data_IF_003330700036
#
_entry.id   IF_003330700036
#
_cell.length_a   1.000
_cell.length_b   1.000
_cell.length_c   1.000
_cell.angle_alpha   90.00
_cell.angle_beta   90.00
_cell.angle_gamma   90.00
#
_symmetry.space_group_name_H-M   'P 1'
#
loop_
_entity.id
_entity.type
_entity.pdbx_description
1 polymer ?
#
# COMPACT_ATOMS: atom_id res chain seq x y z
N UNK A 1 3.19 4.33 -64.96
CA UNK A 1 3.35 4.47 -63.37
C UNK A 1 3.25 5.78 -62.75
N UNK A 2 3.31 6.81 -63.34
CA UNK A 2 2.47 8.30 -62.54
C UNK A 2 1.02 8.29 -62.46
N UNK A 3 0.47 7.01 -63.45
CA UNK A 3 -1.01 7.17 -63.01
C UNK A 3 -1.44 6.19 -62.21
N UNK A 4 -1.28 5.30 -61.73
CA UNK A 4 -1.13 4.73 -60.56
C UNK A 4 -0.74 5.46 -58.93
N UNK A 5 0.28 6.44 -59.29
CA UNK A 5 0.55 7.47 -58.19
C UNK A 5 -0.60 8.30 -57.56
N UNK A 6 -1.08 8.82 -58.60
CA UNK A 6 -1.81 9.99 -58.98
C UNK A 6 -3.49 9.38 -58.17
N UNK A 7 -4.02 7.84 -58.93
CA UNK A 7 -5.00 7.25 -58.32
C UNK A 7 -4.91 7.11 -56.70
N UNK A 8 -3.94 6.55 -56.48
CA UNK A 8 -3.01 7.05 -54.76
C UNK A 8 -3.48 7.71 -54.22
N UNK A 9 -2.69 8.57 -54.83
CA UNK A 9 -3.00 10.30 -53.88
C UNK A 9 -4.53 10.87 -53.49
N UNK A 10 -5.27 10.44 -54.72
CA UNK A 10 -6.71 10.80 -54.86
C UNK A 10 -7.22 9.89 -53.73
N UNK A 11 -6.91 9.17 -53.42
CA UNK A 11 -7.92 7.83 -52.74
C UNK A 11 -7.67 8.32 -51.21
N UNK A 12 -6.40 8.36 -51.08
CA UNK A 12 -6.01 9.35 -49.71
C UNK A 12 -6.54 10.55 -49.45
N UNK A 13 -6.95 11.47 -50.39
CA UNK A 13 -7.39 12.47 -49.99
C UNK A 13 -8.82 12.27 -49.77
N UNK A 14 -9.32 11.39 -50.34
CA UNK A 14 -10.57 11.02 -50.03
C UNK A 14 -10.52 10.67 -48.58
N UNK A 15 -9.89 9.29 -48.35
CA UNK A 15 -10.18 9.03 -47.06
C UNK A 15 -9.40 9.92 -46.05
N UNK A 16 -9.18 10.94 -46.09
CA UNK A 16 -8.41 12.02 -44.92
C UNK A 16 -9.62 12.88 -44.80
N UNK A 17 -10.43 13.15 -45.99
CA UNK A 17 -11.57 14.14 -46.12
C UNK A 17 -12.46 13.18 -45.16
N UNK A 18 -13.00 12.13 -45.32
CA UNK A 18 -14.10 11.23 -44.62
C UNK A 18 -13.41 11.23 -43.00
N UNK A 19 -12.26 10.85 -43.06
CA UNK A 19 -11.67 11.21 -41.51
C UNK A 19 -11.46 12.39 -40.54
N UNK A 20 -11.55 13.78 -41.38
CA UNK A 20 -12.01 14.88 -40.98
C UNK A 20 -13.96 15.03 -40.26
N UNK A 21 -14.22 14.51 -41.73
CA UNK A 21 -15.88 14.78 -41.25
C UNK A 21 -16.35 13.67 -39.88
N UNK A 22 -16.13 12.77 -39.74
CA UNK A 22 -16.92 11.98 -38.67
C UNK A 22 -15.34 12.45 -37.53
N UNK A 23 -14.75 13.18 -37.21
CA UNK A 23 -14.20 13.69 -36.05
C UNK A 23 -14.87 14.70 -36.08
N UNK A 24 -15.43 15.74 -37.28
CA UNK A 24 -15.95 17.01 -36.52
C UNK A 24 -17.80 16.91 -36.20
N UNK A 25 -18.16 15.22 -37.24
CA UNK A 25 -19.24 14.58 -36.42
C UNK A 25 -19.30 13.88 -34.94
N UNK A 26 -18.36 13.64 -34.68
CA UNK A 26 -17.85 13.35 -32.77
C UNK A 26 -18.30 14.51 -32.22
N UNK A 27 -17.41 15.41 -32.39
CA UNK A 27 -17.35 17.16 -31.84
C UNK A 27 -18.41 17.38 -31.82
N UNK A 28 -19.40 17.63 -32.65
CA UNK A 28 -20.77 17.92 -32.82
C UNK A 28 -21.43 17.51 -31.84
N UNK A 29 -21.22 15.75 -31.80
CA UNK A 29 -22.08 15.11 -30.58
C UNK A 29 -21.65 15.10 -29.77
N UNK A 30 -20.52 15.49 -29.01
CA UNK A 30 -20.13 16.12 -27.66
C UNK A 30 -20.63 17.23 -27.30
N UNK A 31 -20.58 18.11 -28.34
CA UNK A 31 -20.99 19.53 -27.41
C UNK A 31 -22.28 19.72 -27.34
N UNK A 32 -23.27 18.63 -28.14
CA UNK A 32 -24.50 18.64 -27.83
C UNK A 32 -24.76 17.87 -26.59
N UNK A 33 -24.34 16.78 -26.44
CA UNK A 33 -24.42 16.18 -25.03
C UNK A 33 -23.97 17.06 -23.64
N UNK A 34 -22.66 17.89 -23.88
CA UNK A 34 -22.79 18.79 -22.31
C UNK A 34 -24.03 19.68 -22.58
N UNK A 35 -24.49 20.41 -23.73
CA UNK A 35 -25.86 21.45 -23.35
C UNK A 35 -26.33 20.28 -22.87
N UNK A 36 -26.56 19.09 -23.37
CA UNK A 36 -27.69 18.42 -22.78
C UNK A 36 -27.08 18.51 -20.83
N UNK A 37 -26.37 17.97 -20.93
CA UNK A 37 -25.97 18.21 -19.53
C UNK A 37 -26.36 19.18 -18.64
N UNK A 38 -25.63 20.29 -19.27
CA UNK A 38 -26.05 22.23 -18.12
C UNK A 38 -27.25 21.94 -18.57
N UNK A 39 -27.99 21.31 -19.26
CA UNK A 39 -29.72 22.01 -19.11
C UNK A 39 -30.71 21.05 -17.98
N UNK A 40 -29.82 19.82 -18.04
CA UNK A 40 -30.64 19.04 -16.92
C UNK A 40 -30.14 19.84 -15.35
N UNK A 41 -28.68 20.16 -15.34
CA UNK A 41 -28.30 20.71 -13.81
C UNK A 41 -28.94 22.03 -13.67
N UNK A 42 -29.25 22.94 -14.64
CA UNK A 42 -30.19 24.03 -14.34
C UNK A 42 -31.90 24.21 -13.95
N UNK A 43 -32.56 22.70 -13.83
CA UNK A 43 -33.93 22.75 -13.74
C UNK A 43 -33.79 21.56 -12.77
N UNK A 44 -34.13 22.07 -11.24
CA UNK A 44 -34.71 21.47 -10.28
C UNK A 44 -33.80 21.84 -9.14
N UNK A 45 -34.57 23.32 -8.14
CA UNK A 45 -34.16 23.18 -7.27
C UNK A 45 -35.75 23.75 -6.54
N UNK A 46 -36.40 22.82 -5.43
CA UNK A 46 -37.10 23.07 -4.60
C UNK A 46 -36.73 23.75 -3.23
N UNK A 47 -37.10 24.91 -3.37
CA UNK A 47 -36.85 25.59 -1.85
C UNK A 47 -37.58 24.59 -1.09
N UNK A 48 -37.08 24.68 0.08
CA UNK A 48 -37.49 23.88 1.55
C UNK A 48 -36.57 23.25 2.80
N UNK A 49 -35.72 23.56 3.77
CA UNK A 49 -36.72 24.11 4.80
C UNK A 49 -35.55 23.80 5.96
N UNK A 50 -35.54 24.64 6.51
CA UNK A 50 -34.94 24.89 8.21
C UNK A 50 -35.56 23.13 9.01
N UNK A 51 -34.75 22.22 9.40
CA UNK A 51 -34.81 21.78 10.79
C UNK A 51 -33.74 20.53 11.33
N UNK A 52 -33.19 20.57 12.05
CA UNK A 52 -32.93 19.49 12.81
C UNK A 52 -31.91 18.54 12.51
N UNK A 53 -30.70 18.53 13.46
CA UNK A 53 -30.08 17.22 13.80
C UNK A 53 -30.29 16.11 13.94
N UNK A 54 -29.78 15.70 12.92
CA UNK A 54 -29.67 13.71 13.21
C UNK A 54 -28.45 13.05 13.18
N UNK A 55 -27.29 12.87 13.93
CA UNK A 55 -26.59 11.45 14.00
C UNK A 55 -26.67 10.82 12.46
N UNK A 56 -26.12 10.69 11.87
CA UNK A 56 -25.72 9.94 11.31
C UNK A 56 -24.99 8.58 11.39
N UNK A 57 -25.47 7.86 11.71
CA UNK A 57 -24.61 6.01 12.42
C UNK A 57 -24.06 5.56 10.89
N UNK A 58 -23.13 5.51 11.49
CA UNK A 58 -22.22 5.03 10.58
C UNK A 58 -22.12 3.75 10.49
N UNK A 59 -22.95 3.43 9.23
CA UNK A 59 -22.75 1.67 9.24
C UNK A 59 -21.37 1.01 8.66
N UNK A 60 -20.98 0.02 9.65
CA UNK A 60 -19.92 -0.47 9.75
C UNK A 60 -20.35 -2.09 9.58
N UNK A 61 -19.97 -2.72 7.94
CA UNK A 61 -19.61 -4.09 7.68
C UNK A 61 -18.74 -4.19 7.54
N UNK A 62 -18.23 -5.95 8.23
CA UNK A 62 -16.97 -6.50 8.85
C UNK A 62 -17.32 -7.83 7.57
N UNK A 63 -16.48 -8.10 6.86
CA UNK A 63 -16.26 -9.57 5.90
C UNK A 63 -15.39 -10.39 7.17
N UNK A 64 -16.28 -10.96 7.50
CA UNK A 64 -15.17 -12.34 8.06
C UNK A 64 -15.66 -13.09 7.17
N UNK A 65 -14.68 -13.43 6.61
CA UNK A 65 -14.32 -15.20 5.93
C UNK A 65 -13.53 -15.72 6.99
N UNK A 66 -14.78 -16.85 6.82
CA UNK A 66 -14.71 -17.51 8.11
C UNK A 66 -13.88 -19.31 7.53
N UNK A 67 -12.55 -19.04 8.51
CA UNK A 67 -11.70 -20.05 8.04
C UNK A 67 -12.27 -21.54 8.78
N UNK A 68 -12.52 -22.53 7.93
CA UNK A 68 -13.56 -23.42 8.00
C UNK A 68 -12.42 -24.54 8.94
N UNK A 69 -12.00 -24.72 10.50
CA UNK A 69 -10.67 -25.71 10.91
C UNK A 69 -11.12 -27.05 10.19
N UNK A 70 -10.25 -27.43 9.90
CA UNK A 70 -9.94 -29.21 9.26
C UNK A 70 -8.91 -29.38 9.65
N UNK A 71 -9.11 -30.47 10.92
CA UNK A 71 -7.80 -30.97 11.74
C UNK A 71 -6.95 -31.93 10.87
N UNK A 72 -5.56 -31.93 10.35
CA UNK A 72 -5.02 -33.44 10.06
C UNK A 72 -4.16 -33.75 11.10
N UNK A 73 -4.74 -34.70 11.52
CA UNK A 73 -4.04 -35.89 12.68
C UNK A 73 -3.56 -36.96 11.83
N UNK A 74 -2.22 -37.34 11.93
CA UNK A 74 -1.00 -37.97 12.11
C UNK A 74 -1.02 -38.63 10.57
N UNK A 75 1.18 -38.40 10.13
CA UNK A 75 1.51 -39.41 10.28
C UNK A 75 2.99 -39.16 9.79
N UNK A 76 4.30 -39.66 10.49
CA UNK A 76 5.29 -39.91 10.69
C UNK A 76 5.76 -40.48 9.31
N UNK A 77 7.23 -40.78 9.18
CA UNK A 77 8.58 -41.09 9.20
C UNK A 77 9.33 -40.59 7.77
N UNK A 78 10.58 -40.26 7.56
CA UNK A 78 11.77 -40.82 8.18
C UNK A 78 13.17 -40.46 7.23
N UNK A 79 13.87 -39.55 7.84
CA UNK A 79 14.92 -39.19 7.27
C UNK A 79 16.67 -40.28 7.10
N UNK A 80 16.29 -40.22 5.40
CA UNK A 80 18.01 -41.36 5.04
C UNK A 80 19.05 -40.80 5.11
N UNK A 81 20.01 -40.71 5.98
CA UNK A 81 21.65 -39.71 5.57
C UNK A 81 21.70 -40.82 4.77
N UNK A 82 22.40 -40.10 3.63
CA UNK A 82 23.31 -40.79 2.65
C UNK A 82 24.82 -39.62 2.74
N UNK A 83 25.99 -40.41 3.46
CA UNK A 83 27.51 -39.94 3.10
C UNK A 83 28.01 -40.11 1.56
N UNK A 84 28.62 -39.01 0.90
CA UNK A 84 29.07 -38.93 0.16
C UNK A 84 30.73 -38.77 0.55
N UNK A 85 31.98 -39.08 0.55
CA UNK A 85 33.01 -38.36 1.04
C UNK A 85 34.31 -38.35 -0.42
N UNK A 86 34.76 -37.25 -0.82
CA UNK A 86 35.53 -36.30 -1.15
C UNK A 86 35.96 -35.22 -1.21
N UNK A 87 37.28 -34.62 -0.57
CA UNK A 87 38.28 -33.99 -0.34
C UNK A 87 38.47 -33.37 -1.50
N UNK A 88 38.49 -31.83 -1.80
CA UNK A 88 39.72 -31.51 -2.29
C UNK A 88 39.57 -30.00 -2.30
N UNK A 89 40.87 -29.41 -2.04
CA UNK A 89 40.89 -28.46 -1.24
C UNK A 89 40.81 -26.60 -2.07
N UNK A 90 39.84 -26.04 -1.99
CA UNK A 90 40.33 -24.09 -2.87
C UNK A 90 39.63 -23.44 -1.62
N UNK A 91 39.94 -22.52 -1.75
CA UNK A 91 39.54 -21.68 -0.67
C UNK A 91 39.10 -20.52 -2.04
N UNK A 92 37.68 -19.86 -1.46
CA UNK A 92 37.34 -18.53 -1.48
C UNK A 92 36.38 -17.99 -0.32
N UNK A 93 36.29 -16.75 0.13
CA UNK A 93 35.57 -15.91 0.65
C UNK A 93 34.30 -17.04 1.48
N UNK A 94 34.41 -16.91 2.80
CA UNK A 94 33.59 -17.70 3.88
C UNK A 94 31.86 -16.75 3.62
N UNK A 95 31.38 -17.95 3.22
CA UNK A 95 29.70 -17.65 2.96
C UNK A 95 29.90 -18.62 4.11
N UNK A 96 29.03 -17.82 5.21
CA UNK A 96 28.79 -18.06 6.41
C UNK A 96 26.94 -18.73 6.03
N UNK A 97 27.21 -19.83 5.64
CA UNK A 97 26.03 -21.02 5.77
C UNK A 97 26.50 -21.44 7.49
N UNK A 98 24.76 -20.75 7.84
CA UNK A 98 24.32 -21.05 9.00
C UNK A 98 23.32 -21.77 8.78
N UNK A 99 23.18 -22.94 8.22
CA UNK A 99 22.21 -23.30 8.20
C UNK A 99 21.26 -24.50 9.51
N UNK A 100 22.53 -23.77 10.99
CA UNK A 100 22.19 -24.84 12.06
C UNK A 100 22.40 -23.80 12.91
N UNK A 101 20.89 -23.87 13.67
CA UNK A 101 20.62 -23.12 15.23
C UNK A 101 20.43 -21.52 14.90
N UNK A 102 19.56 -21.32 14.19
CA UNK A 102 18.87 -20.24 14.14
C UNK A 102 17.20 -20.68 14.32
N UNK A 103 16.83 -21.64 15.48
CA UNK A 103 15.96 -21.30 16.26
C UNK A 103 16.47 -20.12 17.38
N UNK A 104 16.05 -18.81 16.71
CA UNK A 104 15.99 -17.59 17.38
C UNK A 104 15.24 -17.84 18.30
N UNK A 105 15.23 -17.64 19.12
CA UNK A 105 13.88 -17.13 20.55
C UNK A 105 13.61 -16.35 19.79
N UNK A 106 11.85 -17.28 19.23
CA UNK A 106 11.37 -16.19 18.27
C UNK A 106 10.27 -14.90 19.49
N UNK A 107 11.07 -14.04 19.25
CA UNK A 107 10.79 -13.17 19.69
C UNK A 107 9.13 -13.08 20.34
N UNK A 108 8.71 -13.31 21.82
CA UNK A 108 7.11 -13.32 21.70
C UNK A 108 6.08 -12.01 21.29
N UNK A 109 6.54 -11.06 20.54
CA UNK A 109 5.93 -9.46 19.95
C UNK A 109 5.40 -10.37 18.83
N UNK A 110 3.56 -9.78 19.47
CA UNK A 110 2.46 -10.35 18.28
C UNK A 110 2.04 -9.03 17.38
N UNK A 111 2.74 -9.32 15.98
CA UNK A 111 2.81 -8.31 14.92
C UNK A 111 1.68 -8.24 14.14
N UNK A 112 1.34 -7.19 13.51
CA UNK A 112 0.20 -6.95 12.65
C UNK A 112 0.87 -5.77 11.34
N UNK A 113 0.09 -6.60 10.13
CA UNK A 113 0.36 -5.85 9.35
C UNK A 113 -0.78 -5.07 8.32
N UNK A 114 -0.88 -3.84 8.30
CA UNK A 114 -2.02 -3.17 7.96
C UNK A 114 -1.89 -2.86 6.45
N UNK A 115 -2.62 -3.36 5.52
CA UNK A 115 -2.18 -3.09 4.33
C UNK A 115 -3.25 -2.39 3.57
N UNK A 116 -3.37 -0.61 2.94
CA UNK A 116 -4.63 -0.06 2.80
C UNK A 116 -4.15 -0.56 1.05
N UNK A 117 -5.22 -1.41 0.72
CA UNK A 117 -6.22 -1.59 -0.50
C UNK A 117 -6.90 -1.05 -1.15
N UNK A 118 -6.05 -0.64 -2.19
CA UNK A 118 -7.19 0.42 -3.31
C UNK A 118 -7.08 0.08 -4.81
N UNK A 119 -7.37 -1.45 -5.02
CA UNK A 119 -6.96 -2.09 -6.21
C UNK A 119 -7.36 -1.40 -7.27
N UNK A 120 -7.21 -0.33 -8.19
CA UNK A 120 -7.30 0.32 -9.06
C UNK A 120 -6.80 -0.44 -11.05
N UNK A 121 -5.99 -1.54 -10.58
CA UNK A 121 -5.91 -2.16 -11.75
C UNK A 121 -5.25 -3.77 -11.40
N UNK A 122 -5.19 -4.67 -12.37
CA UNK A 122 -4.70 -5.90 -12.16
C UNK A 122 -2.98 -5.60 -11.38
N UNK A 123 -2.55 -4.52 -11.80
CA UNK A 123 -0.93 -4.13 -11.39
C UNK A 123 -1.11 -4.14 -9.50
N UNK A 124 -2.12 -3.62 -8.99
CA UNK A 124 -2.28 -3.45 -7.73
C UNK A 124 -2.87 -4.94 -6.92
N UNK A 125 -3.64 -5.71 -7.57
CA UNK A 125 -3.94 -7.02 -7.62
C UNK A 125 -2.78 -7.82 -7.09
N UNK A 126 -1.52 -7.79 -8.37
CA UNK A 126 -0.22 -8.53 -8.30
C UNK A 126 0.35 -7.67 -7.00
N UNK A 127 0.91 -6.25 -6.76
CA UNK A 127 1.17 -5.82 -6.05
C UNK A 127 0.74 -6.04 -4.62
N UNK A 128 -0.34 -6.35 -4.31
CA UNK A 128 -1.20 -6.75 -2.70
C UNK A 128 -0.48 -8.22 -2.75
N UNK A 129 -0.73 -8.95 -3.67
CA UNK A 129 -0.41 -10.10 -3.73
C UNK A 129 0.91 -10.52 -3.36
N UNK A 130 2.36 -9.76 -3.54
CA UNK A 130 3.55 -9.62 -3.52
C UNK A 130 3.57 -9.73 -2.53
N UNK A 131 3.11 -8.37 -1.80
CA UNK A 131 3.35 -7.86 -0.43
C UNK A 131 2.64 -8.99 0.45
N UNK A 132 1.98 -9.91 0.31
CA UNK A 132 1.30 -10.93 1.10
C UNK A 132 2.14 -12.52 1.35
N UNK A 133 2.80 -12.75 0.45
CA UNK A 133 3.94 -13.61 -0.18
C UNK A 133 4.98 -12.87 0.79
N UNK A 134 5.71 -12.01 0.95
CA UNK A 134 7.11 -11.47 0.95
C UNK A 134 7.10 -11.17 2.45
N UNK A 135 6.35 -9.99 2.46
CA UNK A 135 6.24 -9.13 3.49
C UNK A 135 5.58 -9.54 4.86
N UNK A 136 4.60 -10.86 5.32
CA UNK A 136 4.14 -11.54 6.50
C UNK A 136 5.02 -11.90 7.08
N UNK A 137 6.58 -12.34 6.62
CA UNK A 137 6.90 -13.84 6.94
C UNK A 137 7.11 -13.96 8.97
N UNK A 138 7.35 -12.67 9.29
CA UNK A 138 7.50 -12.57 10.78
C UNK A 138 6.17 -11.90 11.43
N UNK A 139 5.01 -11.52 10.61
CA UNK A 139 3.66 -10.86 10.89
C UNK A 139 3.16 -12.38 11.20
N UNK A 140 1.97 -12.10 12.80
CA UNK A 140 0.78 -13.35 12.75
C UNK A 140 -0.24 -12.78 12.69
N UNK A 141 -0.79 -11.30 11.85
CA UNK A 141 -2.19 -11.28 11.86
C UNK A 141 -2.04 -10.23 10.56
N UNK A 142 -2.98 -10.18 9.80
CA UNK A 142 -2.82 -9.38 7.88
C UNK A 142 -4.30 -8.55 7.99
N UNK A 143 -4.37 -7.10 8.22
CA UNK A 143 -5.30 -6.66 7.50
C UNK A 143 -4.90 -5.62 6.40
N UNK A 144 -6.17 -6.42 5.50
CA UNK A 144 -6.51 -5.36 4.17
C UNK A 144 -7.49 -4.38 4.32
N UNK A 145 -7.09 -3.74 4.59
CA UNK A 145 -8.38 -1.95 4.90
C UNK A 145 -8.64 -1.54 3.15
N UNK A 146 -9.69 -1.86 2.92
CA UNK A 146 -10.50 -1.45 1.60
C UNK A 146 -10.79 -0.26 1.64
N UNK A 147 -11.17 0.53 0.31
CA UNK A 147 -12.69 1.82 -0.04
C UNK A 147 -13.75 0.53 -0.26
N UNK A 148 -14.91 0.89 0.29
CA UNK A 148 -16.43 0.09 0.04
C UNK A 148 -16.56 0.00 -1.18
N UNK A 149 -16.35 0.45 -2.50
CA UNK A 149 -16.20 0.39 -3.74
C UNK A 149 -15.71 -1.02 -4.43
N UNK A 150 -14.91 -1.00 -3.96
CA UNK A 150 -13.59 -2.10 -4.41
C UNK A 150 -13.88 -3.87 -3.29
N UNK A 151 -15.13 -3.93 -2.53
CA UNK A 151 -15.55 -4.90 -1.90
C UNK A 151 -15.59 -6.11 -2.40
N UNK A 152 -16.35 -6.11 -4.13
CA UNK A 152 -16.26 -7.66 -4.24
C UNK A 152 -14.75 -8.51 -5.07
N UNK A 153 -13.93 -6.98 -4.92
CA UNK A 153 -12.43 -7.53 -5.65
C UNK A 153 -12.04 -7.51 -4.56
N UNK A 154 -11.96 -7.22 -3.73
CA UNK A 154 -11.30 -7.53 -1.66
C UNK A 154 -11.67 -8.96 -1.49
N UNK A 155 -13.39 -9.15 -1.49
CA UNK A 155 -14.26 -10.87 -0.98
C UNK A 155 -13.15 -11.69 -1.58
N UNK A 156 -13.03 -11.68 -3.55
CA UNK A 156 -12.36 -12.55 -4.23
C UNK A 156 -10.88 -12.80 -4.38
N UNK A 157 -9.89 -11.58 -3.94
CA UNK A 157 -9.09 -11.64 -3.94
C UNK A 157 -9.05 -12.54 -2.51
N UNK A 158 -9.69 -12.19 -1.23
CA UNK A 158 -8.69 -12.90 -0.05
C UNK A 158 -9.21 -14.52 0.06
N UNK A 159 -10.28 -14.99 -0.31
CA UNK A 159 -10.73 -16.33 -0.48
C UNK A 159 -9.71 -16.53 -1.18
N UNK A 160 -9.13 -16.50 -2.29
CA UNK A 160 -7.60 -16.79 -3.17
C UNK A 160 -6.20 -16.62 -2.42
N UNK A 161 -6.13 -15.48 -1.58
CA UNK A 161 -5.05 -15.40 -0.84
C UNK A 161 -4.79 -16.58 0.06
N UNK A 162 -6.25 -16.66 1.33
CA UNK A 162 -6.24 -17.63 2.00
C UNK A 162 -5.70 -18.86 1.65
N UNK A 163 -6.54 -19.28 0.68
CA UNK A 163 -6.28 -20.81 0.12
C UNK A 163 -4.98 -20.90 -0.52
N UNK A 164 -4.49 -20.44 -1.23
CA UNK A 164 -3.31 -20.18 -2.15
C UNK A 164 -1.83 -20.32 -1.31
N UNK A 165 -1.72 -19.12 -0.63
CA UNK A 165 -0.20 -18.81 0.37
C UNK A 165 -0.67 -19.97 1.39
N UNK A 166 0.54 -20.35 1.31
CA UNK A 166 0.50 -21.83 2.32
C UNK A 166 0.46 -21.22 3.74
N UNK A 167 1.05 -19.78 4.54
CA UNK A 167 1.63 -19.42 5.81
C UNK A 167 -0.20 -19.03 6.18
N UNK A 168 -1.29 -18.78 5.10
CA UNK A 168 -2.51 -18.71 5.37
C UNK A 168 -3.43 -19.75 5.65
N UNK A 169 -3.25 -20.51 4.41
CA UNK A 169 -4.06 -22.15 4.59
C UNK A 169 -3.53 -22.97 5.47
N UNK A 170 -2.71 -22.81 6.01
CA UNK A 170 -1.81 -23.43 7.61
C UNK A 170 -2.27 -23.18 8.68
N UNK A 171 -3.09 -21.52 8.77
CA UNK A 171 -3.95 -20.85 9.87
C UNK A 171 -2.66 -20.30 10.64
N UNK A 172 -1.28 -20.48 9.83
CA UNK A 172 0.10 -19.84 10.75
C UNK A 172 -0.27 -18.61 10.73
N UNK A 173 -0.36 -17.50 9.71
CA UNK A 173 -0.90 -16.23 10.05
C UNK A 173 -2.02 -15.60 9.66
N UNK A 174 -2.73 -15.30 10.18
CA UNK A 174 -4.63 -14.90 10.30
C UNK A 174 -4.58 -13.61 9.18
N UNK A 175 -5.63 -13.78 8.16
CA UNK A 175 -5.80 -12.70 6.90
C UNK A 175 -7.27 -11.82 7.01
N UNK A 176 -7.36 -11.09 7.48
CA UNK A 176 -8.81 -10.50 7.54
C UNK A 176 -9.21 -9.14 6.23
N UNK A 177 -9.76 -8.87 5.72
CA UNK A 177 -10.41 -7.69 5.08
C UNK A 177 -11.70 -6.83 5.84
N UNK A 178 -11.36 -5.60 5.00
CA UNK A 178 -12.03 -4.96 5.72
C UNK A 178 -12.89 -3.49 4.99
N UNK A 179 -14.10 -2.95 4.74
CA UNK A 179 -14.14 -2.11 3.92
C UNK A 179 -14.56 -1.16 4.43
N UNK A 180 -14.08 0.13 4.15
CA UNK A 180 -15.02 1.41 4.54
C UNK A 180 -15.18 2.59 4.33
N UNK A 181 -16.00 3.34 4.13
CA UNK A 181 -16.08 4.86 3.33
C UNK A 181 -14.78 5.28 3.13
N UNK A 182 -14.05 5.57 2.66
CA UNK A 182 -12.30 6.19 2.70
C UNK A 182 -12.76 7.35 1.83
N UNK A 183 -11.99 8.88 2.46
CA UNK A 183 -12.03 9.76 1.57
C UNK A 183 -10.67 10.13 1.80
N UNK A 184 -9.70 9.69 2.61
CA UNK A 184 -8.47 10.21 3.15
C UNK A 184 -7.08 9.47 2.26
N UNK A 185 -7.54 8.63 1.19
CA UNK A 185 -6.20 7.74 0.60
C UNK A 185 -5.99 6.80 1.49
N UNK A 186 -4.42 5.79 1.36
CA UNK A 186 -4.07 5.52 1.99
C UNK A 186 -4.09 5.73 3.84
N UNK A 187 -4.15 6.71 4.44
CA UNK A 187 -4.08 7.46 5.61
C UNK A 187 -5.46 6.61 5.90
N UNK A 188 -6.41 7.08 5.40
CA UNK A 188 -7.64 6.73 5.65
C UNK A 188 -7.86 5.37 6.08
N UNK A 189 -7.98 4.12 5.57
CA UNK A 189 -7.91 3.09 5.39
C UNK A 189 -6.89 2.39 6.67
N UNK A 190 -5.89 2.91 6.80
CA UNK A 190 -5.21 2.75 7.81
C UNK A 190 -5.76 2.84 9.09
N UNK A 191 -6.26 4.22 9.17
CA UNK A 191 -7.30 4.69 10.55
C UNK A 191 -8.21 4.24 10.83
N UNK A 192 -8.97 3.54 9.76
CA UNK A 192 -10.29 2.51 9.83
C UNK A 192 -10.10 1.28 10.57
N UNK A 193 -8.75 0.83 9.72
CA UNK A 193 -8.34 -0.73 10.24
C UNK A 193 -8.19 -0.32 11.68
N UNK A 194 -7.22 0.84 12.27
CA UNK A 194 -6.64 0.69 13.17
C UNK A 194 -7.52 1.06 14.86
N UNK A 195 -9.16 1.88 14.17
CA UNK A 195 -10.30 2.02 14.78
C UNK A 195 -10.81 0.52 15.15
N UNK A 196 -10.71 0.07 14.35
CA UNK A 196 -11.90 -1.22 13.95
C UNK A 196 -11.18 -2.22 15.19
N UNK A 197 -9.60 -2.37 15.60
CA UNK A 197 -8.83 -3.00 16.06
C UNK A 197 -8.47 -2.23 17.62
N UNK A 198 -9.55 -0.95 18.21
CA UNK A 198 -9.57 -0.70 19.03
C UNK A 198 -8.38 0.40 19.45
N UNK A 199 -7.67 0.88 18.47
CA UNK A 199 -6.81 1.70 18.68
C UNK A 199 -7.37 3.44 17.81
N UNK A 200 -7.95 3.86 19.02
CA UNK A 200 -8.61 5.09 18.63
C UNK A 200 -7.35 6.27 18.94
N UNK A 201 -8.06 8.07 18.87
CA UNK A 201 -7.25 8.92 18.83
C UNK A 201 -7.70 9.12 20.80
N UNK A 202 -6.70 9.37 21.22
CA UNK A 202 -6.96 9.77 22.73
C UNK A 202 -8.03 10.90 23.14
N UNK A 203 -8.10 11.87 21.65
CA UNK A 203 -9.02 12.98 22.50
C UNK A 203 -10.40 12.56 21.76
N UNK A 204 -10.82 11.48 21.23
CA UNK A 204 -12.05 10.45 21.03
C UNK A 204 -12.62 9.94 22.61
N UNK A 205 -11.97 8.86 22.94
CA UNK A 205 -11.20 8.58 24.20
C UNK A 205 -12.12 9.68 25.25
N UNK A 206 -12.18 11.04 25.14
CA UNK A 206 -12.31 12.36 26.33
C UNK A 206 -13.97 12.49 26.37
N UNK A 207 -14.49 12.64 25.29
CA UNK A 207 -15.91 13.14 24.95
C UNK A 207 -17.04 12.01 25.21
N UNK A 208 -16.77 10.51 25.31
CA UNK A 208 -17.59 9.95 26.15
C UNK A 208 -17.74 9.91 27.54
N UNK A 209 -18.26 10.85 27.82
CA UNK A 209 -18.91 10.67 29.44
C UNK A 209 -18.14 10.13 30.89
N UNK A 210 -18.62 11.82 31.67
CA UNK A 210 -18.53 11.40 33.18
C UNK A 210 -17.42 11.92 33.67
N UNK A 211 -17.32 12.45 35.01
CA UNK A 211 -16.62 12.63 35.90
C UNK A 211 -15.69 11.61 36.50
N UNK A 212 -15.34 10.90 35.38
CA UNK A 212 -14.54 9.43 36.08
C UNK A 212 -13.07 10.16 36.48
N UNK A 213 -12.54 9.74 37.77
CA UNK A 213 -11.08 10.16 38.33
C UNK A 213 -10.27 9.67 37.33
N UNK A 214 -9.32 11.38 37.29
CA UNK A 214 -8.12 11.35 36.43
C UNK A 214 -7.39 10.03 36.83
N UNK A 215 -7.65 9.27 38.40
CA UNK A 215 -7.11 8.28 38.71
C UNK A 215 -7.13 7.00 38.42
N UNK A 216 -8.16 6.51 37.09
CA UNK A 216 -8.69 5.55 36.84
C UNK A 216 -8.56 5.05 35.44
N UNK A 217 -7.91 7.10 34.97
CA UNK A 217 -7.74 7.19 33.33
C UNK A 217 -6.55 6.35 32.82
N UNK A 218 -5.78 5.95 33.29
CA UNK A 218 -4.31 5.40 33.14
C UNK A 218 -4.31 3.61 33.35
N UNK A 219 -5.82 3.15 33.21
CA UNK A 219 -6.12 2.01 33.72
C UNK A 219 -6.84 1.20 32.59
N UNK A 220 -7.60 2.61 31.85
CA UNK A 220 -8.12 2.31 30.01
C UNK A 220 -7.86 2.61 29.16
N UNK A 221 -6.77 2.28 29.30
CA UNK A 221 -5.69 2.47 27.53
C UNK A 221 -6.50 0.66 26.94
N UNK A 222 -6.78 1.39 26.20
CA UNK A 222 -6.80 -0.41 25.31
C UNK A 222 -5.75 -0.43 25.16
N UNK A 223 -4.65 -1.49 25.13
CA UNK A 223 -3.87 -2.35 24.98
C UNK A 223 -4.35 -2.93 23.64
N UNK A 224 -3.63 -2.50 22.61
CA UNK A 224 -3.17 -3.17 21.64
C UNK A 224 -3.36 -4.74 21.66
N UNK A 225 -3.77 -5.67 21.53
CA UNK A 225 -3.67 -7.18 21.17
C UNK A 225 -2.32 -7.12 20.42
N UNK A 226 -1.40 -6.42 19.61
CA UNK A 226 -0.11 -6.61 18.78
C UNK A 226 0.82 -5.48 19.65
N UNK A 227 1.85 -5.52 19.66
CA UNK A 227 3.30 -5.06 19.87
C UNK A 227 3.78 -4.38 18.91
N UNK A 228 4.08 -4.72 17.79
CA UNK A 228 4.38 -4.11 16.63
C UNK A 228 3.46 -4.24 15.79
N UNK A 229 3.07 -2.83 15.24
CA UNK A 229 1.92 -2.55 14.06
C UNK A 229 2.94 -1.80 12.83
N UNK A 230 2.78 -2.89 11.64
CA UNK A 230 2.71 -2.16 10.47
C UNK A 230 2.12 -1.58 9.43
N UNK A 231 2.42 -0.43 8.70
CA UNK A 231 1.68 -0.06 7.79
C UNK A 231 2.08 -0.29 6.02
N UNK A 232 1.27 -0.47 5.51
CA UNK A 232 1.92 -0.63 4.31
C UNK A 232 0.77 0.05 3.12
N UNK A 233 1.39 0.69 2.27
CA UNK A 233 0.15 1.09 0.84
C UNK A 233 0.87 -0.41 -0.20
N UNK A 234 -0.66 -0.25 -1.23
CA UNK A 234 -0.60 -1.29 -2.18
C UNK A 234 0.46 -0.76 -3.72
N UNK A 235 1.22 0.64 -2.69
CA UNK A 235 1.92 1.33 -4.63
C UNK A 235 3.05 0.61 -4.67
N UNK A 236 3.28 -0.77 -3.91
CA UNK A 236 4.69 -1.37 -4.43
C UNK A 236 4.44 -2.93 -4.60
N UNK A 237 5.55 -3.37 -5.61
CA UNK A 237 5.77 -5.10 -5.42
C UNK A 237 6.65 -5.05 -4.50
N UNK A 238 6.81 -6.51 -3.67
CA UNK A 238 7.41 -7.18 -3.30
C UNK A 238 8.38 -8.18 -4.38
N UNK A 239 9.70 -7.57 -4.16
CA UNK A 239 11.01 -8.32 -5.10
C UNK A 239 11.16 -9.67 -4.35
N UNK A 240 11.61 -9.59 -2.74
CA UNK A 240 11.99 -10.65 -2.02
C UNK A 240 11.28 -10.79 -0.72
N UNK A 241 11.65 -11.63 -0.13
CA UNK A 241 10.83 -11.65 1.71
C UNK A 241 11.80 -10.52 2.28
N UNK A 242 10.92 -9.70 3.11
CA UNK A 242 11.70 -8.82 4.48
C UNK A 242 10.98 -8.69 5.15
N UNK A 243 11.70 -8.50 6.07
CA UNK A 243 10.86 -8.53 7.72
C UNK A 243 11.99 -7.46 8.14
N UNK A 244 12.71 -6.41 7.87
CA UNK A 244 13.51 -5.65 8.12
C UNK A 244 12.97 -3.92 8.82
N UNK A 245 11.79 -3.98 8.15
CA UNK A 245 10.91 -2.32 8.85
C UNK A 245 10.32 -2.75 10.39
N UNK A 246 10.02 -4.29 10.86
CA UNK A 246 9.94 -4.72 12.13
C UNK A 246 10.91 -4.93 13.15
N UNK A 247 11.51 -5.46 12.48
CA UNK A 247 12.85 -6.14 12.76
C UNK A 247 14.10 -4.33 13.28
N UNK A 248 14.14 -3.23 12.33
CA UNK A 248 14.89 -2.82 12.72
C UNK A 248 14.11 -1.69 13.88
N UNK A 249 12.92 -1.57 14.11
CA UNK A 249 12.06 -1.39 15.13
C UNK A 249 13.20 -1.34 17.15
N UNK A 250 12.99 -2.45 16.75
CA UNK A 250 13.60 -4.00 17.96
C UNK A 250 15.17 -3.57 18.02
N UNK A 251 15.71 -3.91 17.16
CA UNK A 251 16.93 -3.26 16.92
C UNK A 251 17.96 -2.00 17.12
N UNK A 252 16.84 -1.25 16.79
CA UNK A 252 17.01 0.30 17.05
C UNK A 252 16.35 1.18 17.92
N UNK A 253 15.77 0.11 18.81
CA UNK A 253 15.14 0.97 19.85
C UNK A 253 14.48 2.03 19.93
N UNK A 254 13.57 2.10 18.76
CA UNK A 254 12.81 3.55 18.29
C UNK A 254 11.18 3.27 17.97
N UNK A 255 10.84 4.33 18.04
CA UNK A 255 9.42 3.92 18.05
C UNK A 255 8.60 3.97 16.54
N UNK A 256 9.30 4.44 15.43
CA UNK A 256 8.81 4.46 14.44
C UNK A 256 10.04 4.01 13.11
N UNK A 257 9.83 2.83 12.35
CA UNK A 257 10.56 2.67 11.47
C UNK A 257 9.73 3.11 10.04
N UNK A 258 10.72 3.28 8.70
CA UNK A 258 10.21 3.44 7.47
C UNK A 258 11.05 2.54 6.57
N UNK A 259 10.98 1.80 5.36
CA UNK A 259 11.56 1.28 4.66
C UNK A 259 12.64 2.19 3.74
N UNK A 260 12.09 2.91 3.91
CA UNK A 260 12.90 4.50 3.37
C UNK A 260 12.93 5.76 4.07
N UNK A 261 14.01 6.56 3.86
CA UNK A 261 14.05 7.97 4.15
C UNK A 261 15.09 8.81 3.45
N UNK A 262 14.61 10.10 3.92
CA UNK A 262 15.28 11.02 2.94
C UNK A 262 15.65 12.16 3.75
N UNK A 263 16.85 12.63 3.40
CA UNK A 263 17.21 14.14 4.22
C UNK A 263 17.35 15.00 3.74
N UNK A 264 16.75 14.95 2.19
CA UNK A 264 16.44 16.55 1.40
C UNK A 264 14.75 16.43 1.55
N UNK A 265 14.90 17.99 1.68
CA UNK A 265 12.94 18.36 1.29
C UNK A 265 13.18 19.57 0.43
N UNK A 266 11.73 20.28 0.03
CA UNK A 266 12.12 21.41 -1.07
C UNK A 266 12.71 22.33 0.04
N UNK A 267 13.05 22.65 1.17
CA UNK A 267 13.52 23.40 1.80
C UNK A 267 15.22 23.64 2.51
N UNK A 268 15.54 22.71 2.24
CA UNK A 268 16.66 22.26 2.67
C UNK A 268 17.62 20.67 2.40
N UNK A 269 18.82 20.41 2.60
CA UNK A 269 19.72 19.12 2.44
C UNK A 269 19.84 19.06 3.69
N UNK A 270 19.86 18.09 4.99
CA UNK A 270 20.66 17.25 6.24
C UNK A 270 19.90 16.91 7.09
N UNK A 271 20.35 16.41 8.03
CA UNK A 271 19.63 15.84 8.99
C UNK A 271 18.24 16.54 9.57
N UNK A 272 18.16 17.80 9.61
CA UNK A 272 16.76 18.67 9.61
C UNK A 272 16.00 18.54 9.23
N UNK A 273 15.99 17.96 7.77
CA UNK A 273 14.93 17.38 6.50
C UNK A 273 14.58 16.12 6.52
N UNK A 274 14.88 15.49 7.64
CA UNK A 274 15.08 14.47 7.83
C UNK A 274 13.34 13.71 7.47
N UNK A 275 13.15 13.03 6.59
CA UNK A 275 11.65 12.25 6.81
C UNK A 275 11.72 10.97 6.42
N UNK A 276 10.18 10.67 6.89
CA UNK A 276 9.82 9.19 6.20
C UNK A 276 9.54 8.91 5.44
N UNK A 277 9.32 7.99 4.52
CA UNK A 277 8.33 8.17 3.57
C UNK A 277 6.92 6.96 3.73
N UNK A 278 5.78 7.38 3.26
CA UNK A 278 4.76 6.59 4.00
C UNK A 278 4.39 4.88 3.24
N UNK A 279 5.36 4.69 2.30
CA UNK A 279 5.42 3.06 1.60
C UNK A 279 5.02 2.08 2.79
N UNK A 280 5.82 1.82 3.29
CA UNK A 280 5.82 0.58 4.66
C UNK A 280 6.52 1.40 5.80
N UNK A 281 5.42 1.64 6.93
CA UNK A 281 6.10 1.58 8.52
C UNK A 281 6.11 0.95 9.52
N UNK A 282 6.80 0.56 10.15
CA UNK A 282 6.81 -0.15 11.70
C UNK A 282 6.66 0.88 12.90
N UNK A 283 5.80 0.39 13.59
CA UNK A 283 5.48 0.81 15.07
C UNK A 283 5.84 0.34 16.19
N UNK A 284 6.23 0.36 17.12
CA UNK A 284 5.80 -0.04 18.64
C UNK A 284 4.96 0.54 19.02
N UNK A 285 4.29 0.41 20.11
CA UNK A 285 2.69 0.52 20.67
C UNK A 285 3.13 2.32 20.85
N UNK A 286 4.20 2.51 21.36
CA UNK A 286 3.81 4.09 21.88
C UNK A 286 3.75 5.06 19.98
N UNK A 287 4.44 4.34 19.20
CA UNK A 287 4.48 5.26 17.94
C UNK A 287 3.23 5.00 17.20
N UNK A 288 2.05 3.64 17.64
CA UNK A 288 1.38 3.65 16.74
C UNK A 288 0.49 4.80 17.65
N UNK A 289 0.69 4.96 18.82
CA UNK A 289 -0.28 5.94 19.55
C UNK A 289 -0.41 7.42 18.57
N UNK A 290 1.24 7.95 18.89
CA UNK A 290 1.43 9.12 18.32
C UNK A 290 1.09 9.08 16.65
N UNK A 291 1.40 8.14 15.76
CA UNK A 291 0.66 8.27 14.65
C UNK A 291 -1.15 8.33 14.32
N UNK A 292 -1.80 7.98 15.18
CA UNK A 292 -3.60 7.78 15.77
C UNK A 292 -3.80 8.74 15.68
N UNK A 293 -3.39 9.31 17.13
CA UNK A 293 -3.33 10.89 17.42
C UNK A 293 -3.08 11.99 16.44
N UNK A 294 -1.92 11.98 15.29
CA UNK A 294 -1.45 12.86 14.56
C UNK A 294 -2.54 12.82 13.48
N UNK A 295 -2.77 11.70 12.28
CA UNK A 295 -3.21 11.48 11.76
C UNK A 295 -4.64 10.72 11.22
N UNK A 296 -5.16 10.17 12.53
CA UNK A 296 -6.60 9.80 11.98
C UNK A 296 -7.37 11.46 13.07
N UNK A 297 -7.68 11.84 12.59
CA UNK A 297 -8.07 12.93 12.67
C UNK A 297 -9.62 13.04 12.00
N UNK A 298 -10.76 13.98 12.54
CA UNK A 298 -11.68 13.95 12.24
C UNK A 298 -11.47 14.82 10.70
N UNK A 299 -12.65 14.95 9.94
CA UNK A 299 -13.12 15.84 8.63
C UNK A 299 -12.66 17.51 8.91
N UNK A 300 -13.20 17.71 9.90
CA UNK A 300 -13.31 18.71 10.22
C UNK A 300 -11.90 19.78 10.70
N UNK A 301 -11.40 18.56 10.98
CA UNK A 301 -9.77 18.96 11.70
C UNK A 301 -8.90 19.95 10.39
N UNK A 302 -7.78 21.21 10.46
CA UNK A 302 -7.59 21.51 9.62
C UNK A 302 -6.15 21.01 9.17
N UNK A 303 -5.67 19.73 9.78
CA UNK A 303 -5.26 18.68 9.14
C UNK A 303 -5.40 17.69 8.28
N UNK A 304 -7.03 18.02 7.55
CA UNK A 304 -7.49 16.75 6.85
C UNK A 304 -7.57 17.12 5.65
N UNK A 305 -7.26 16.84 4.81
CA UNK A 305 -6.58 17.04 3.41
C UNK A 305 -8.02 17.20 2.37
N UNK A 306 -8.77 17.66 2.74
CA UNK A 306 -10.47 17.63 2.48
C UNK A 306 -10.18 18.65 0.36
N UNK A 307 -8.93 18.74 0.08
CA UNK A 307 -8.95 19.80 -1.23
C UNK A 307 -9.20 18.43 -2.62
N UNK A 308 -10.28 18.54 -3.14
CA UNK A 308 -10.92 17.24 -4.28
C UNK A 308 -9.81 17.63 -5.90
N UNK A 309 -8.60 18.55 -5.52
CA UNK A 309 -8.44 19.40 -7.49
C UNK A 309 -6.85 19.50 -6.92
N UNK A 310 -6.07 19.45 -7.25
CA UNK A 310 -4.77 19.99 -7.37
C UNK A 310 -3.90 20.31 -6.44
N UNK A 311 -4.13 19.07 -4.91
CA UNK A 311 -3.45 19.63 -3.91
C UNK A 311 -3.51 18.05 -3.16
N UNK A 312 -4.51 17.29 -3.14
CA UNK A 312 -4.27 16.40 -1.88
C UNK A 312 -3.26 15.68 -2.00
N UNK A 313 -3.51 15.17 -2.92
CA UNK A 313 -1.66 14.16 -3.04
C UNK A 313 -0.46 14.99 -2.10
N UNK A 314 -0.27 16.58 -2.14
CA UNK A 314 0.61 17.42 -1.74
C UNK A 314 0.42 17.25 -0.30
N UNK A 315 -0.67 17.80 -0.40
CA UNK A 315 -1.31 17.73 1.35
C UNK A 315 -0.60 16.63 1.56
N UNK A 316 -1.45 15.27 1.62
CA UNK A 316 -1.07 14.44 2.31
C UNK A 316 0.59 13.80 2.43
N UNK A 317 1.21 13.96 1.39
CA UNK A 317 2.59 13.93 1.91
C UNK A 317 3.71 15.02 2.53
N UNK A 318 2.63 16.36 2.43
CA UNK A 318 3.50 16.91 3.74
C UNK A 318 3.07 17.09 4.91
N UNK A 319 1.22 16.30 5.14
CA UNK A 319 0.90 16.42 6.41
C UNK A 319 1.14 14.79 7.15
N UNK A 320 1.20 13.79 6.43
CA UNK A 320 0.76 12.24 6.38
C UNK A 320 2.63 12.11 6.45
N UNK A 321 3.29 12.22 5.10
CA UNK A 321 4.95 11.64 5.27
C UNK A 321 5.76 12.83 5.75
N UNK A 322 5.65 13.98 5.68
CA UNK A 322 7.08 14.83 5.92
C UNK A 322 6.91 15.10 7.41
N UNK A 323 5.58 15.71 7.68
CA UNK A 323 5.15 16.73 9.21
C UNK A 323 4.86 15.14 9.99
N UNK A 324 4.41 13.79 9.48
CA UNK A 324 4.39 12.66 10.48
C UNK A 324 5.61 12.00 11.13
N UNK A 325 7.26 12.55 10.55
CA UNK A 325 8.41 12.57 11.28
C UNK A 325 8.31 13.26 11.83
N UNK A 326 8.04 14.64 11.97
CA UNK A 326 8.45 15.72 12.77
C UNK A 326 7.51 15.67 14.18
N UNK A 327 6.69 14.35 14.14
CA UNK A 327 5.76 14.16 15.37
C UNK A 327 6.13 13.49 16.34
N UNK A 328 7.73 12.98 16.39
CA UNK A 328 8.92 12.10 16.84
C UNK A 328 9.79 12.91 17.17
N UNK A 329 10.54 12.52 18.52
CA UNK A 329 11.82 13.20 18.65
C UNK A 329 12.96 12.00 17.53
N UNK A 330 13.88 12.64 17.07
CA UNK A 330 15.00 12.17 15.75
C UNK A 330 15.56 11.27 15.98
N UNK A 331 15.69 10.98 17.52
CA UNK A 331 16.43 9.40 17.67
C UNK A 331 15.29 8.61 18.34
N UNK A 332 14.20 8.93 18.15
CA UNK A 332 12.89 8.04 18.23
C UNK A 332 12.13 7.20 16.75
N UNK A 333 13.36 7.85 15.40
CA UNK A 333 12.95 7.37 14.40
C UNK A 333 14.11 6.98 13.60
N UNK A 334 13.39 6.08 12.07
CA UNK A 334 14.76 5.37 11.46
C UNK A 334 14.19 4.34 10.56
N UNK A 335 14.99 5.04 9.32
CA UNK A 335 15.04 4.60 7.81
C UNK A 335 15.88 3.83 7.58
N UNK A 336 15.23 2.62 6.24
CA UNK A 336 16.59 1.39 6.16
C UNK A 336 17.20 2.08 5.13
N UNK A 337 16.53 2.70 3.95
CA UNK A 337 17.02 2.28 2.82
C UNK A 337 17.18 4.25 1.92
N UNK A 338 17.84 4.92 1.49
CA UNK A 338 18.17 6.16 1.65
C UNK A 338 17.49 6.17 0.20
N UNK A 339 16.51 7.13 0.19
CA UNK A 339 15.80 7.68 -1.03
C UNK A 339 16.24 8.31 -1.72
N UNK A 340 17.38 9.17 -1.44
CA UNK A 340 17.99 10.37 -2.01
C UNK A 340 19.07 9.72 -3.15
N UNK A 341 18.88 10.43 -4.41
CA UNK A 341 19.36 9.81 -5.51
C UNK A 341 20.86 10.78 -5.35
N UNK A 342 22.27 9.97 -5.36
CA UNK A 342 23.08 10.18 -5.49
C UNK A 342 23.35 12.02 -6.47
N UNK A 343 24.05 12.59 -5.90
CA UNK A 343 24.50 13.83 -6.67
C UNK A 343 24.81 13.57 -8.16
N UNK A 344 25.88 12.40 -8.31
CA UNK A 344 26.46 12.13 -9.11
C UNK A 344 25.29 11.19 -10.76
N UNK A 345 24.57 10.71 -10.15
CA UNK A 345 23.62 9.92 -10.89
C UNK A 345 22.50 11.11 -11.34
N UNK A 346 22.12 12.01 -10.67
CA UNK A 346 21.23 13.46 -11.42
C UNK A 346 21.80 13.56 -12.63
N UNK A 347 21.11 13.96 -13.89
CA UNK A 347 21.21 13.72 -15.01
C UNK A 347 19.99 14.86 -15.56
N UNK A 348 20.66 15.59 -16.67
CA UNK A 348 19.04 16.33 -17.23
C UNK A 348 17.70 15.43 -17.38
N UNK A 349 17.82 14.29 -17.82
CA UNK A 349 16.92 13.47 -18.02
C UNK A 349 16.62 13.02 -17.00
N UNK A 350 17.02 12.57 -15.89
CA UNK A 350 16.88 12.20 -14.80
C UNK A 350 17.51 12.67 -13.38
N UNK A 351 16.18 13.71 -13.23
CA UNK A 351 16.32 14.91 -12.22
C UNK A 351 15.77 15.13 -11.20
N UNK A 352 14.61 13.76 -10.81
CA UNK A 352 14.06 13.32 -9.63
C UNK A 352 15.16 13.20 -8.79
N UNK A 353 14.79 13.47 -7.45
CA UNK A 353 15.95 13.48 -6.36
C UNK A 353 15.50 12.10 -5.37
N UNK A 354 14.39 11.58 -5.87
CA UNK A 354 14.45 10.57 -5.56
C UNK A 354 14.29 9.31 -5.81
N UNK A 355 14.29 8.17 -5.62
CA UNK A 355 14.32 6.83 -6.39
C UNK A 355 12.81 6.33 -6.81
N UNK A 356 11.94 7.52 -6.41
CA UNK A 356 10.71 6.86 -6.42
C UNK A 356 10.35 7.31 -7.94
N UNK A 357 11.00 7.99 -8.66
CA UNK A 357 11.17 8.40 -10.49
C UNK A 357 12.20 8.33 -11.03
N UNK A 358 13.33 7.69 -10.34
CA UNK A 358 14.95 7.37 -10.61
C UNK A 358 14.89 6.00 -10.95
N UNK A 359 14.94 5.01 -12.37
CA UNK A 359 14.66 4.06 -12.22
C UNK A 359 16.30 3.48 -12.21
N UNK A 360 18.09 4.39 -12.54
CA UNK A 360 19.03 3.90 -12.68
C UNK A 360 19.36 3.45 -10.92
N UNK A 361 18.86 4.24 -10.24
CA UNK A 361 19.05 4.36 -8.87
C UNK A 361 18.35 3.29 -7.96
N UNK A 362 17.36 2.96 -8.02
CA UNK A 362 16.43 2.12 -7.74
C UNK A 362 17.17 0.34 -8.16
N UNK A 363 17.65 0.49 -9.45
CA UNK A 363 18.00 -0.80 -9.68
C UNK A 363 19.38 -0.64 -9.15
N UNK A 364 19.99 0.18 -8.55
CA UNK A 364 21.45 0.37 -8.03
C UNK A 364 20.97 -0.20 -6.29
N UNK A 365 19.94 0.23 -5.57
CA UNK A 365 19.23 -0.15 -4.46
C UNK A 365 18.69 -1.70 -4.49
N UNK A 366 18.23 -1.95 -5.70
CA UNK A 366 18.27 -3.45 -5.56
C UNK A 366 18.82 -4.34 -5.86
N UNK A 367 19.93 -3.98 -7.05
CA UNK A 367 21.74 -4.78 -6.91
C UNK A 367 21.98 -4.74 -5.75
N UNK A 368 22.19 -3.70 -5.07
CA UNK A 368 23.90 -3.18 -4.61
C UNK A 368 23.13 -3.32 -2.62
N UNK A 369 22.11 -3.11 -2.92
CA UNK A 369 21.69 -2.79 -1.29
C UNK A 369 20.34 -3.60 -0.99
N UNK A 370 20.15 -4.52 -1.48
CA UNK A 370 19.01 -6.03 -1.39
C UNK A 370 17.42 -4.97 -1.23
N UNK A 371 17.26 -3.87 -1.39
CA UNK A 371 16.19 -3.25 -2.28
C UNK A 371 15.07 -3.85 -2.06
N UNK A 372 13.77 -3.89 -1.31
CA UNK A 372 12.99 -5.24 -1.49
C UNK A 372 11.47 -4.63 -2.43
N UNK A 373 11.40 -3.57 -2.47
CA UNK A 373 10.30 -2.94 -3.47
C UNK A 373 10.67 -2.29 -4.82
N UNK A 374 9.85 -2.67 -5.65
CA UNK A 374 9.57 -1.97 -6.63
C UNK A 374 7.86 -0.62 -6.82
N UNK A 375 8.32 0.26 -7.09
CA UNK A 375 7.40 1.46 -7.00
C UNK A 375 6.32 0.73 -8.41
N UNK A 376 5.21 0.53 -8.15
CA UNK A 376 3.67 0.40 -9.12
C UNK A 376 3.70 1.38 -9.74
N UNK A 377 3.63 1.27 -11.62
CA UNK A 377 3.20 2.15 -12.78
C UNK A 377 4.46 3.29 -13.03
N UNK A 378 5.43 2.84 -12.20
CA UNK A 378 6.69 4.18 -12.71
C UNK A 378 7.29 3.13 -13.64
N UNK A 379 7.52 3.48 -15.16
CA UNK A 379 8.45 3.13 -16.17
C UNK A 379 9.85 3.00 -16.11
N UNK A 380 10.36 1.45 -16.58
CA UNK A 380 11.61 1.32 -16.31
C UNK A 380 12.30 0.84 -14.99
N UNK A 381 10.71 0.43 -14.22
CA UNK A 381 10.94 -0.44 -13.11
C UNK A 381 10.88 -1.56 -13.14
N UNK A 382 9.44 -1.96 -13.12
CA UNK A 382 8.33 -3.22 -13.28
C UNK A 382 7.32 -2.88 -14.25
N UNK A 383 7.63 -2.86 -15.31
CA UNK A 383 6.82 -2.72 -16.29
C UNK A 383 5.59 -3.82 -16.99
N UNK A 384 6.01 -4.71 -16.83
CA UNK A 384 4.61 -5.97 -16.53
C UNK A 384 4.45 -6.67 -15.34
N UNK A 385 3.41 -7.62 -15.22
CA UNK A 385 2.71 -8.21 -14.20
C UNK A 385 3.40 -9.55 -14.52
N UNK A 386 4.49 -9.80 -15.56
CA UNK A 386 5.00 -11.20 -15.78
C UNK A 386 6.60 -11.14 -15.74
N UNK A 387 6.96 -9.76 -15.12
CA UNK A 387 8.67 -9.53 -14.92
C UNK A 387 8.67 -10.62 -13.91
N UNK A 388 9.99 -11.39 -14.42
CA UNK A 388 10.43 -12.35 -13.68
C UNK A 388 11.01 -12.28 -12.35
N UNK A 389 11.01 -10.62 -11.95
CA UNK A 389 11.91 -10.47 -10.85
C UNK A 389 10.64 -10.01 -9.66
N UNK A 390 9.35 -10.75 -10.16
CA UNK A 390 8.35 -10.75 -9.51
C UNK A 390 8.12 -12.43 -8.60
N UNK A 391 8.36 -13.47 -9.48
CA UNK A 391 8.40 -14.81 -9.15
C UNK A 391 8.37 -15.11 -8.25
N UNK A 392 9.51 -14.80 -7.69
CA UNK A 392 9.66 -15.34 -6.19
C UNK A 392 8.47 -14.53 -5.33
N UNK A 393 7.59 -13.47 -5.18
CA UNK A 393 6.71 -12.97 -4.15
C UNK A 393 5.30 -13.66 -4.99
N UNK A 394 5.07 -13.91 -6.29
CA UNK A 394 4.25 -14.26 -6.71
C UNK A 394 3.86 -15.59 -6.92
N UNK A 395 4.55 -16.64 -6.38
CA UNK A 395 4.96 -18.34 -7.07
C UNK A 395 3.51 -19.24 -6.48
N UNK A 396 2.50 -18.34 -5.43
CA UNK A 396 1.16 -18.80 -5.71
C UNK A 396 0.12 -18.40 -6.38
N UNK A 397 0.47 -17.30 -6.56
CA UNK A 397 -0.56 -16.19 -7.62
C UNK A 397 -0.74 -17.33 -9.21
N UNK A 398 -2.52 -18.02 -9.20
CA UNK A 398 -2.71 -18.31 -10.32
C UNK A 398 -3.09 -17.41 -11.00
N UNK A 399 -2.55 -17.61 -12.17
CA UNK A 399 -1.92 -16.43 -13.49
C UNK A 399 -3.49 -16.72 -14.22
N UNK A 400 -3.71 -17.73 -14.12
CA UNK A 400 -5.27 -17.93 -15.11
C UNK A 400 -6.30 -17.15 -14.09
N UNK A 401 -6.46 -17.02 -12.76
CA UNK A 401 -7.48 -16.20 -12.04
C UNK A 401 -7.42 -15.04 -12.29
N UNK A 402 -5.94 -14.17 -12.42
CA UNK A 402 -6.46 -13.21 -12.99
C UNK A 402 -6.67 -12.57 -14.82
N UNK A 403 -6.88 -13.64 -15.00
CA UNK A 403 -7.56 -13.42 -16.41
C UNK A 403 -9.69 -13.20 -15.69
N UNK A 404 -9.58 -13.86 -15.09
CA UNK A 404 -11.31 -13.34 -14.85
C UNK A 404 -11.61 -12.29 -13.91
N UNK A 405 -10.23 -11.99 -13.19
CA UNK A 405 -9.81 -10.74 -12.64
C UNK A 405 -10.19 -9.97 -13.56
N UNK A 406 -9.61 -9.59 -14.84
CA UNK A 406 -10.12 -8.71 -16.25
C UNK A 406 -11.48 -8.55 -16.25
N UNK A 407 -11.95 -9.23 -15.78
CA UNK A 407 -13.60 -8.89 -15.50
C UNK A 407 -13.80 -8.18 -14.74
N UNK A 408 -13.23 -7.17 -13.61
CA UNK A 408 -13.60 -6.75 -12.76
C UNK A 408 -13.45 -5.12 -13.16
N UNK A 409 -14.63 -4.51 -12.82
CA UNK A 409 -14.93 -3.26 -13.48
C UNK A 409 -14.53 -2.03 -12.42
N UNK A 410 -13.00 -1.93 -12.59
CA UNK A 410 -11.49 -0.56 -12.24
C UNK A 410 -12.64 0.60 -12.37
N UNK A 411 -13.25 0.69 -13.60
CA UNK A 411 -13.88 2.10 -13.58
C UNK A 411 -14.26 2.90 -12.76
N UNK A 412 -14.72 2.21 -11.69
CA UNK A 412 -15.68 2.69 -10.47
C UNK A 412 -14.71 3.72 -9.76
N UNK A 413 -13.32 2.67 -9.39
CA UNK A 413 -11.95 3.59 -9.31
C UNK A 413 -11.66 4.48 -9.53
N UNK A 414 -11.76 4.65 -10.49
CA UNK A 414 -11.83 5.85 -11.47
C UNK A 414 -12.93 7.40 -11.19
N UNK A 415 -13.89 6.85 -10.83
CA UNK A 415 -15.23 7.66 -10.54
C UNK A 415 -14.63 8.44 -8.94
N UNK A 416 -14.22 7.52 -7.97
CA UNK A 416 -14.36 7.70 -6.83
C UNK A 416 -13.13 8.22 -6.16
N UNK A 417 -11.98 8.83 -7.26
CA UNK A 417 -10.79 9.54 -6.88
C UNK A 417 -11.24 10.85 -7.90
#
# INVERSE_FOLDING_TARGET
MLEKLWQQTVNLRARYNQFCVLILISLALYASYIQIAIGLICCDYPQLGSNDGTGEKNLRETVTVGNSIIDPSVSSQSAVLVLDPSGSLFHPFSSISTDTQQQQQRDDSRRVLVIAAAPRSIKHIVSLWSSLECFTADVDHVVLSAPTWSQPIMERFLAQASFKIPRFSSGRVTLEGMVAVNDRYDVGLWCDALAQMGIEPTSVSASAGGDIDEKNRALSTSSSPFDEISLLNDSVYALREFTGVASALKDRNVSMTSLNYCLNDLQGTGPSHYWLESVWRGFDERGIRTFVDYSCRPVSDPLFCNQKWWGQKGCIVENFERAMARQFPREDISGIFPSDVPKELLTRKHSHPTWVRHPPYWDRLVKEQDFPASKLNWKGMIDSIDDERLDKCTMHLDRLWLLDVEGFDFSVAKAAI
#
